data_IF_021691384824
#
_entry.id   IF_021691384824
#
_cell.length_a   1.000
_cell.length_b   1.000
_cell.length_c   1.000
_cell.angle_alpha   90.00
_cell.angle_beta   90.00
_cell.angle_gamma   90.00
#
_symmetry.space_group_name_H-M   'P 1'
#
loop_
_entity.id
_entity.type
_entity.pdbx_description
1 polymer ?
#
# COMPACT_ATOMS: atom_id res chain seq x y z
N UNK A 1 -5.57 -18.52 -7.09
CA UNK A 1 -3.96 -18.63 -7.39
C UNK A 1 -3.68 -18.33 -8.91
N UNK A 2 -4.51 -18.31 -9.60
CA UNK A 2 -4.16 -17.72 -11.18
C UNK A 2 -3.46 -16.16 -10.84
N UNK A 3 -4.54 -14.93 -10.12
CA UNK A 3 -5.00 -13.88 -9.66
C UNK A 3 -3.00 -13.32 -9.27
N UNK A 4 -2.58 -14.44 -8.50
CA UNK A 4 -1.42 -14.49 -7.21
C UNK A 4 0.23 -14.57 -8.53
N UNK A 5 -0.71 -15.30 -8.76
CA UNK A 5 0.58 -15.37 -10.20
C UNK A 5 0.64 -14.66 -11.24
N UNK A 6 -0.73 -14.45 -11.60
CA UNK A 6 -0.40 -12.69 -12.82
C UNK A 6 0.36 -11.60 -12.23
N UNK A 7 0.04 -11.41 -10.58
CA UNK A 7 0.70 -10.51 -10.06
C UNK A 7 2.16 -10.66 -9.81
N UNK A 8 2.00 -11.48 -9.45
CA UNK A 8 3.92 -11.98 -9.17
C UNK A 8 4.69 -11.97 -10.77
N UNK A 9 4.27 -11.74 -12.17
CA UNK A 9 4.93 -11.80 -12.89
C UNK A 9 5.38 -10.21 -13.07
N UNK A 10 4.89 -9.59 -12.62
CA UNK A 10 5.71 -7.96 -12.67
C UNK A 10 6.50 -7.67 -12.04
N UNK A 11 6.84 -8.59 -10.47
CA UNK A 11 7.57 -8.85 -9.29
C UNK A 11 7.58 -7.27 -8.86
N UNK A 12 6.34 -7.27 -7.85
CA UNK A 12 6.62 -5.93 -7.08
C UNK A 12 6.93 -6.70 -6.13
N UNK A 13 7.53 -5.15 -5.08
CA UNK A 13 7.87 -5.41 -3.78
C UNK A 13 6.63 -4.82 -2.84
N UNK A 14 5.47 -4.53 -3.21
CA UNK A 14 4.52 -4.25 -2.47
C UNK A 14 3.01 -4.49 -3.76
N UNK A 15 1.85 -5.03 -2.37
CA UNK A 15 0.82 -4.89 -2.94
C UNK A 15 -0.15 -4.19 -2.18
N UNK A 16 -0.79 -3.85 -2.90
CA UNK A 16 -1.94 -2.93 -2.04
C UNK A 16 -3.39 -3.30 -2.65
N UNK A 17 -4.13 -3.39 -1.71
CA UNK A 17 -5.70 -3.36 -2.05
C UNK A 17 -6.75 -2.51 -1.25
N UNK A 18 -7.55 -2.58 -1.88
CA UNK A 18 -9.13 -1.83 -0.68
C UNK A 18 -9.90 -3.07 -0.57
N UNK A 19 -9.60 -4.59 -1.11
CA UNK A 19 -10.38 -5.76 -0.62
C UNK A 19 -9.45 -6.69 0.16
N UNK A 20 -10.38 -7.13 1.42
CA UNK A 20 -10.32 -8.23 2.14
C UNK A 20 -9.25 -9.02 1.19
N UNK A 21 -8.27 -9.85 2.03
CA UNK A 21 -7.33 -11.15 1.34
C UNK A 21 -7.27 -11.94 2.52
N UNK A 22 -7.40 -13.43 1.61
CA UNK A 22 -7.74 -14.38 2.31
C UNK A 22 -6.03 -14.91 2.68
N UNK A 23 -5.74 -15.64 3.67
CA UNK A 23 -4.47 -16.46 4.14
C UNK A 23 -4.06 -16.77 3.48
N UNK A 24 -4.42 -17.79 1.66
CA UNK A 24 -3.79 -18.26 1.09
C UNK A 24 -3.17 -17.58 0.05
N UNK A 25 -3.87 -16.37 -0.18
CA UNK A 25 -2.67 -15.47 -1.10
C UNK A 25 -2.12 -14.98 -0.29
N UNK A 26 -2.30 -14.27 0.95
CA UNK A 26 -0.95 -13.55 1.53
C UNK A 26 0.45 -14.63 1.90
N UNK A 27 0.23 -15.66 2.06
CA UNK A 27 0.97 -16.40 2.42
C UNK A 27 1.87 -17.00 0.81
N UNK A 28 0.83 -16.85 -0.10
CA UNK A 28 1.66 -16.77 -1.81
C UNK A 28 2.75 -15.75 -2.19
N UNK A 29 2.31 -14.52 -1.47
CA UNK A 29 2.93 -13.31 -1.72
C UNK A 29 3.87 -13.27 -1.00
N UNK A 30 3.71 -13.65 0.04
CA UNK A 30 4.86 -13.39 1.29
C UNK A 30 6.24 -14.65 0.75
N UNK A 31 5.81 -15.89 0.48
CA UNK A 31 6.36 -16.43 0.05
C UNK A 31 7.57 -16.35 -0.96
N UNK A 32 7.10 -15.26 -1.89
CA UNK A 32 7.51 -14.86 -3.19
C UNK A 32 8.19 -13.25 -2.88
N UNK A 33 8.20 -12.99 -1.36
CA UNK A 33 9.12 -11.94 -0.97
C UNK A 33 8.12 -10.56 -1.21
N UNK A 34 6.99 -11.01 -1.54
CA UNK A 34 6.15 -9.80 -1.55
C UNK A 34 5.05 -9.28 -0.37
N UNK A 35 5.11 -8.05 -0.05
CA UNK A 35 4.69 -7.57 1.03
C UNK A 35 3.24 -7.09 0.39
N UNK A 36 2.30 -7.34 1.22
CA UNK A 36 0.36 -7.15 1.13
C UNK A 36 -0.24 -6.61 1.93
N UNK A 37 -0.21 -5.28 1.67
CA UNK A 37 -1.50 -4.48 2.53
C UNK A 37 -2.77 -4.73 2.14
N UNK A 38 -3.59 -4.68 3.07
CA UNK A 38 -4.94 -4.85 2.58
C UNK A 38 -5.86 -4.43 3.10
N UNK A 39 -7.27 -3.93 2.87
CA UNK A 39 -8.29 -3.02 3.09
C UNK A 39 -7.73 -1.53 3.84
N UNK A 40 -7.14 -1.06 2.39
CA UNK A 40 -6.66 0.24 2.69
C UNK A 40 -8.40 1.08 2.36
N UNK A 41 -8.75 2.03 3.08
CA UNK A 41 -9.54 2.82 2.47
C UNK A 41 -9.27 3.76 1.26
N UNK A 42 -9.96 3.66 0.29
CA UNK A 42 -10.18 4.30 -1.14
C UNK A 42 -9.80 5.82 -0.77
N UNK A 43 -9.40 6.67 -0.19
CA UNK A 43 -9.14 7.79 0.25
C UNK A 43 -7.75 7.65 0.27
N UNK A 44 -7.16 6.93 0.70
CA UNK A 44 -5.56 6.09 1.10
C UNK A 44 -4.63 5.90 -0.21
N UNK A 45 -5.90 4.86 -0.42
CA UNK A 45 -5.81 4.19 -2.23
C UNK A 45 -5.22 5.06 -3.46
N UNK A 46 -5.68 5.98 -3.22
CA UNK A 46 -5.78 7.24 -4.49
C UNK A 46 -4.39 8.31 -4.13
N UNK A 47 -3.92 8.48 -2.93
CA UNK A 47 -3.13 9.09 -2.34
C UNK A 47 -1.86 8.69 -2.87
N UNK A 48 -1.50 7.37 -2.40
CA UNK A 48 -0.61 6.40 -2.72
C UNK A 48 -0.30 6.09 -3.81
N UNK A 49 -1.41 6.30 -5.26
CA UNK A 49 -1.33 5.82 -6.50
C UNK A 49 -0.22 7.15 -6.97
N UNK A 50 -0.91 8.14 -6.65
CA UNK A 50 -0.38 9.55 -6.81
C UNK A 50 0.93 9.75 -6.47
N UNK A 51 1.48 9.51 -5.45
CA UNK A 51 2.83 9.30 -4.96
C UNK A 51 3.88 8.29 -5.45
N UNK A 52 3.09 7.20 -5.69
CA UNK A 52 4.48 6.25 -6.40
C UNK A 52 4.27 6.01 -7.71
N UNK A 53 3.26 6.86 -8.39
CA UNK A 53 2.71 6.30 -9.33
C UNK A 53 2.55 5.41 -10.12
N UNK A 54 1.74 4.81 -9.03
CA UNK A 54 0.99 3.55 -10.29
C UNK A 54 -0.83 4.05 -10.55
N UNK A 55 -1.02 2.84 -11.07
CA UNK A 55 -2.39 3.13 -11.30
C UNK A 55 -3.35 1.91 -10.90
N UNK A 56 -4.13 2.15 -10.17
CA UNK A 56 -5.45 1.27 -9.92
C UNK A 56 -6.08 0.45 -10.83
N UNK A 57 -6.30 -0.62 -10.70
CA UNK A 57 -6.46 -2.23 -11.83
C UNK A 57 -7.51 -2.84 -10.61
N UNK A 58 -8.53 -2.85 -12.07
CA UNK A 58 -9.99 -3.53 -10.77
C UNK A 58 -9.78 -5.18 -11.51
N UNK A 59 -8.84 -5.45 -12.65
CA UNK A 59 -8.54 -6.77 -13.29
C UNK A 59 -7.44 -7.17 -13.52
N UNK A 60 -6.86 -8.10 -12.98
CA UNK A 60 -4.91 -8.84 -13.21
C UNK A 60 -5.35 -9.40 -14.53
N UNK A 61 -6.28 -9.38 -15.22
CA UNK A 61 -5.89 -9.71 -16.57
C UNK A 61 -5.26 -8.85 -17.66
N UNK A 62 -5.82 -7.50 -17.07
CA UNK A 62 -5.13 -5.53 -17.64
C UNK A 62 -4.18 -5.45 -17.02
N UNK A 63 -3.20 -6.04 -16.01
CA UNK A 63 -2.27 -5.52 -15.42
C UNK A 63 -1.18 -5.28 -16.53
N UNK A 64 -0.25 -4.41 -16.36
CA UNK A 64 0.65 -3.76 -17.67
C UNK A 64 2.00 -3.56 -16.83
N UNK A 65 3.21 -3.21 -17.38
CA UNK A 65 4.30 -2.51 -16.51
C UNK A 65 4.08 -0.93 -16.25
N UNK A 66 3.27 -0.56 -17.04
CA UNK A 66 3.04 0.76 -16.80
C UNK A 66 1.93 0.91 -15.75
N UNK A 67 1.58 -0.14 -15.47
CA UNK A 67 0.57 0.40 -13.99
C UNK A 67 1.19 0.22 -12.45
N UNK A 68 2.57 -0.92 -13.01
CA UNK A 68 3.26 -0.37 -11.96
C UNK A 68 4.13 0.44 -10.96
N UNK A 69 3.87 0.83 -9.89
CA UNK A 69 4.43 2.38 -9.71
C UNK A 69 5.79 1.91 -9.50
N UNK A 70 7.03 2.81 -9.77
CA UNK A 70 8.60 2.44 -8.86
C UNK A 70 8.43 3.87 -8.83
N UNK A 71 8.04 4.95 -8.16
CA UNK A 71 7.72 6.32 -7.63
C UNK A 71 8.08 6.23 -6.25
N UNK A 72 8.20 5.01 -5.34
CA UNK A 72 8.08 5.17 -4.13
C UNK A 72 9.57 4.93 -3.96
N UNK A 73 10.06 5.26 -2.52
CA UNK A 73 11.31 5.40 -2.03
C UNK A 73 11.70 4.28 -1.35
N UNK A 74 11.47 4.42 0.12
CA UNK A 74 11.25 3.63 1.09
C UNK A 74 9.61 2.83 1.79
N UNK A 75 9.47 1.25 1.80
CA UNK A 75 8.47 1.13 2.13
C UNK A 75 9.06 0.09 3.98
N UNK A 76 8.20 0.79 4.59
CA UNK A 76 8.63 0.11 5.95
C UNK A 76 7.36 0.34 6.85
N UNK A 77 7.21 -0.79 7.79
CA UNK A 77 6.28 -0.75 8.77
C UNK A 77 7.02 -0.48 10.41
N UNK A 78 6.42 0.45 11.07
CA UNK A 78 7.33 0.75 12.12
C UNK A 78 6.04 1.01 13.36
N UNK A 79 6.42 0.51 14.55
CA UNK A 79 5.21 0.21 15.45
C UNK A 79 5.11 1.48 16.15
N UNK A 80 4.63 2.17 16.98
CA UNK A 80 4.24 3.41 17.34
C UNK A 80 3.21 3.18 18.54
N UNK A 81 4.03 3.19 20.04
CA UNK A 81 2.70 2.86 20.68
C UNK A 81 2.40 1.39 20.52
N UNK A 82 0.99 1.67 20.45
CA UNK A 82 0.44 -0.30 20.35
C UNK A 82 0.46 -0.67 19.17
N UNK A 83 0.14 0.57 18.28
CA UNK A 83 -0.21 0.31 16.60
C UNK A 83 1.25 -0.12 15.83
N UNK A 84 0.87 -0.60 14.35
CA UNK A 84 1.80 -0.38 13.32
C UNK A 84 1.21 0.43 12.58
N UNK A 85 2.23 1.09 11.73
CA UNK A 85 1.74 2.34 10.59
C UNK A 85 2.64 2.07 9.34
N UNK A 86 2.26 1.87 8.49
CA UNK A 86 2.65 1.46 6.87
C UNK A 86 3.18 2.99 6.68
N UNK A 87 4.86 2.87 6.24
CA UNK A 87 5.10 3.96 5.48
C UNK A 87 5.80 3.88 4.27
N UNK A 88 5.20 4.90 3.50
CA UNK A 88 5.68 5.20 2.40
C UNK A 88 6.05 6.50 2.10
N UNK A 89 7.97 6.39 2.09
CA UNK A 89 8.46 7.40 1.99
C UNK A 89 9.13 7.88 0.91
N UNK A 90 10.09 8.97 0.83
CA UNK A 90 10.91 9.65 0.02
C UNK A 90 10.28 9.25 -1.76
N UNK A 91 9.43 9.25 -1.74
CA UNK A 91 8.46 9.16 -2.98
C UNK A 91 9.40 10.13 -4.22
N UNK A 92 9.48 10.32 -5.30
CA UNK A 92 9.24 11.05 -6.33
C UNK A 92 8.52 12.32 -6.85
N UNK A 93 6.79 11.53 -6.43
CA UNK A 93 6.11 12.71 -6.72
C UNK A 93 5.49 13.62 -5.17
N UNK A 94 6.04 14.71 -4.87
CA UNK A 94 5.41 15.47 -3.42
C UNK A 94 4.16 15.81 -3.42
N UNK A 95 3.17 15.34 -4.39
CA UNK A 95 2.28 15.57 -4.37
C UNK A 95 0.82 15.20 -3.51
N UNK A 96 1.44 14.23 -2.75
CA UNK A 96 1.02 14.01 -1.63
C UNK A 96 2.01 13.69 -0.28
N UNK A 97 1.50 14.08 0.68
CA UNK A 97 1.84 14.34 2.53
C UNK A 97 1.13 13.55 3.22
N UNK A 98 1.62 12.83 4.26
CA UNK A 98 0.97 12.63 5.34
C UNK A 98 0.98 13.08 6.73
N UNK A 99 0.35 14.07 7.24
CA UNK A 99 0.97 13.82 8.90
C UNK A 99 0.41 13.49 10.16
N UNK A 100 1.23 12.99 10.38
CA UNK A 100 1.08 11.56 11.83
C UNK A 100 0.43 12.90 13.24
N UNK A 101 -0.82 13.02 13.01
CA UNK A 101 -1.14 13.65 14.54
C UNK A 101 -1.35 12.77 15.34
N UNK A 102 -0.46 13.27 17.21
CA UNK A 102 -0.68 12.04 18.60
C UNK A 102 -1.11 13.09 19.27
N UNK A 103 -1.61 12.64 20.61
CA UNK A 103 -2.41 13.79 21.04
C UNK A 103 -2.85 12.73 22.70
N UNK A 104 -3.04 13.17 23.66
CA UNK A 104 -3.21 12.54 24.96
C UNK A 104 -4.71 11.89 24.88
N UNK A 105 -5.94 12.36 23.92
CA UNK A 105 -6.87 11.62 23.73
C UNK A 105 -7.78 12.02 22.47
N UNK A 106 -8.85 11.67 22.07
CA UNK A 106 -9.44 11.75 20.50
C UNK A 106 -9.80 13.14 20.59
N UNK A 107 -10.43 13.03 21.34
CA UNK A 107 -11.20 14.16 21.91
C UNK A 107 -10.24 15.46 20.91
N UNK A 108 -9.46 15.99 21.81
CA UNK A 108 -8.30 17.03 21.94
C UNK A 108 -7.74 16.98 20.31
N UNK A 109 -7.41 15.50 19.69
CA UNK A 109 -6.78 15.39 18.63
C UNK A 109 -8.23 15.97 17.37
N UNK A 110 -8.85 15.71 17.46
CA UNK A 110 -10.57 15.88 16.85
C UNK A 110 -10.74 17.60 16.63
N UNK A 111 -10.34 18.20 17.55
CA UNK A 111 -10.58 19.90 17.55
C UNK A 111 -9.16 20.84 16.98
N UNK A 112 -7.89 19.80 16.68
CA UNK A 112 -7.12 20.30 15.47
C UNK A 112 -7.16 20.33 14.36
#
# INVERSE_FOLDING_TARGET
MKLCAQILKFKPDLVITENRLSDLPCHYLSKSGVSAVRILRKTDNNRTTNACKAVIVNRSDKLQESHVGTGAGLFEVKKIGDDFFVYIVDCQDLKACTVLLRGASKDLLNQL
#
